data_IF_280150698965
#
_entry.id   IF_280150698965
#
_cell.length_a   1.000
_cell.length_b   1.000
_cell.length_c   1.000
_cell.angle_alpha   90.00
_cell.angle_beta   90.00
_cell.angle_gamma   90.00
#
_symmetry.space_group_name_H-M   'P 1'
#
loop_
_entity.id
_entity.type
_entity.pdbx_description
1 polymer ?
#
# COMPACT_ATOMS: atom_id res chain seq x y z
N UNK A 1 7.94 -11.88 -3.65
CA UNK A 1 7.28 -11.57 -4.25
C UNK A 1 7.38 -10.05 -4.17
N UNK A 2 7.61 -8.82 -5.22
CA UNK A 2 6.30 -7.68 -5.33
C UNK A 2 5.91 -7.84 -6.29
N UNK A 3 5.03 -6.49 -6.62
CA UNK A 3 4.01 -6.72 -7.73
C UNK A 3 4.40 -7.00 -9.06
N UNK A 4 5.36 -7.22 -9.93
CA UNK A 4 6.40 -7.50 -10.68
C UNK A 4 6.52 -9.11 -10.31
N UNK A 5 6.19 -9.85 -8.83
CA UNK A 5 6.17 -11.07 -9.27
C UNK A 5 5.10 -12.10 -9.23
N UNK A 6 4.00 -11.59 -9.14
CA UNK A 6 2.82 -12.04 -8.72
C UNK A 6 2.45 -12.74 -9.90
N UNK A 7 1.88 -14.36 -9.44
CA UNK A 7 2.16 -15.59 -10.37
C UNK A 7 0.71 -15.71 -10.81
N UNK A 8 0.77 -16.37 -11.45
CA UNK A 8 -1.18 -16.93 -11.84
C UNK A 8 -1.30 -17.50 -10.75
N UNK A 9 -0.52 -18.41 -10.30
CA UNK A 9 -0.89 -19.49 -8.95
C UNK A 9 -1.64 -18.80 -7.83
N UNK A 10 -1.12 -17.51 -7.34
CA UNK A 10 -1.64 -16.90 -6.92
C UNK A 10 -2.63 -16.54 -6.69
N UNK A 11 -2.57 -15.16 -7.92
CA UNK A 11 -3.73 -14.60 -8.28
C UNK A 11 -5.08 -15.68 -8.98
N UNK A 12 -4.90 -16.87 -9.19
CA UNK A 12 -6.46 -17.99 -9.29
C UNK A 12 -7.26 -17.73 -8.31
N UNK A 13 -6.01 -18.09 -6.57
CA UNK A 13 -7.24 -18.00 -5.81
C UNK A 13 -8.00 -17.11 -5.08
N UNK A 14 -8.00 -15.93 -5.92
CA UNK A 14 -8.84 -14.56 -6.50
C UNK A 14 -10.09 -15.03 -7.09
N UNK A 15 -9.79 -15.87 -8.03
CA UNK A 15 -10.36 -16.09 -9.38
C UNK A 15 -12.05 -16.22 -8.50
N UNK A 16 -12.13 -16.35 -7.53
CA UNK A 16 -13.77 -16.55 -7.27
C UNK A 16 -14.58 -15.04 -6.87
N UNK A 17 -13.67 -14.17 -6.77
CA UNK A 17 -13.94 -12.60 -6.28
C UNK A 17 -13.62 -11.61 -7.32
N UNK A 18 -13.22 -12.37 -8.69
CA UNK A 18 -13.39 -11.74 -10.19
C UNK A 18 -14.24 -12.26 -10.60
N UNK A 19 -14.71 -13.26 -10.37
CA UNK A 19 -16.34 -13.65 -11.24
C UNK A 19 -17.31 -13.26 -10.77
N UNK A 20 -17.24 -12.70 -9.64
CA UNK A 20 -18.40 -12.31 -8.59
C UNK A 20 -19.03 -10.80 -9.26
N UNK A 21 -20.56 -10.60 -9.50
CA UNK A 21 -20.88 -9.47 -10.20
C UNK A 21 -20.74 -7.94 -8.59
N UNK A 22 -20.96 -8.46 -7.59
CA UNK A 22 -20.63 -7.80 -6.94
C UNK A 22 -19.33 -8.34 -5.90
N UNK A 23 -18.81 -7.33 -4.99
CA UNK A 23 -17.22 -7.75 -4.28
C UNK A 23 -17.14 -6.69 -3.49
N UNK A 24 -17.03 -7.20 -1.69
CA UNK A 24 -16.31 -5.91 -0.62
C UNK A 24 -14.94 -6.17 -0.50
N UNK A 25 -14.44 -4.96 -0.32
CA UNK A 25 -13.78 -4.29 0.03
C UNK A 25 -13.13 -3.77 1.94
N UNK A 26 -12.98 -4.77 2.47
CA UNK A 26 -12.16 -4.18 3.73
C UNK A 26 -10.95 -3.54 3.89
N UNK A 27 -10.44 -2.01 4.09
CA UNK A 27 -9.32 -2.11 4.34
C UNK A 27 -9.18 -2.06 5.49
N UNK A 28 -7.66 -2.15 6.26
CA UNK A 28 -7.26 -2.10 7.99
C UNK A 28 -6.24 -1.24 7.56
N UNK A 29 -5.39 -0.97 9.06
CA UNK A 29 -4.68 0.34 9.05
C UNK A 29 -3.15 -0.05 8.59
N UNK A 30 -2.90 -1.25 8.10
CA UNK A 30 -2.08 -1.12 6.92
C UNK A 30 -1.93 -0.60 5.63
N UNK A 31 -3.01 -0.21 5.63
CA UNK A 31 -3.64 0.72 3.89
C UNK A 31 -2.82 2.08 4.50
N UNK A 32 -3.15 2.38 5.51
CA UNK A 32 -3.36 3.80 5.68
C UNK A 32 -1.73 3.93 6.14
N UNK A 33 -0.94 3.22 7.06
CA UNK A 33 0.05 2.94 6.98
C UNK A 33 1.40 3.55 6.14
N UNK A 34 1.14 3.23 4.62
CA UNK A 34 2.30 3.53 3.67
C UNK A 34 1.96 4.85 3.41
N UNK A 35 0.32 6.06 3.71
CA UNK A 35 0.11 7.00 3.55
C UNK A 35 1.35 8.06 4.87
N UNK A 36 1.86 7.55 5.44
CA UNK A 36 2.90 7.77 6.97
C UNK A 36 1.74 7.69 7.94
N UNK A 37 0.64 7.48 7.63
CA UNK A 37 -0.70 7.73 8.76
C UNK A 37 0.35 6.34 10.29
N UNK A 38 -0.18 6.17 11.50
CA UNK A 38 0.34 5.71 12.30
C UNK A 38 -0.70 3.73 12.29
N UNK A 39 0.22 3.35 12.95
CA UNK A 39 -0.60 1.61 13.04
C UNK A 39 -1.62 1.52 14.50
N UNK A 40 -2.22 0.56 15.13
CA UNK A 40 -2.86 0.67 15.84
C UNK A 40 -1.67 0.77 17.38
N UNK A 41 -0.53 0.32 17.23
CA UNK A 41 0.39 0.16 18.40
C UNK A 41 1.15 1.62 18.10
N UNK A 42 1.24 2.26 17.34
CA UNK A 42 2.08 3.53 16.57
C UNK A 42 1.01 4.39 17.78
N UNK A 43 -0.13 4.66 17.10
CA UNK A 43 -1.15 5.67 17.16
C UNK A 43 -1.48 5.38 19.12
N UNK A 44 -1.74 4.08 19.65
CA UNK A 44 -1.60 4.27 21.26
C UNK A 44 -0.19 4.67 21.77
N UNK A 45 0.73 4.76 21.29
CA UNK A 45 2.01 4.96 21.69
C UNK A 45 1.82 6.64 21.77
N UNK A 46 1.63 7.20 20.68
CA UNK A 46 1.20 8.58 20.44
C UNK A 46 0.51 9.49 20.97
N UNK A 47 -0.87 8.57 21.47
CA UNK A 47 -2.02 8.93 22.44
C UNK A 47 -1.14 8.83 23.99
N UNK A 48 -0.37 7.79 24.71
CA UNK A 48 0.22 7.82 25.90
C UNK A 48 0.95 9.12 26.26
N UNK A 49 1.79 9.47 24.70
CA UNK A 49 3.05 10.50 25.03
C UNK A 49 2.15 12.26 25.27
N UNK A 50 0.95 12.22 24.40
CA UNK A 50 0.58 13.30 23.94
C UNK A 50 -0.38 13.73 24.94
N UNK A 51 -0.94 13.03 26.08
CA UNK A 51 -1.63 12.77 26.91
C UNK A 51 -0.75 13.27 28.20
N UNK A 52 0.29 13.01 28.28
CA UNK A 52 1.38 13.38 29.33
C UNK A 52 0.88 12.02 30.27
N UNK A 53 0.65 11.35 29.58
CA UNK A 53 0.37 9.70 30.07
C UNK A 53 1.45 9.23 30.74
N UNK A 54 2.60 8.98 30.00
CA UNK A 54 3.62 8.20 29.83
C UNK A 54 4.42 9.45 28.76
N UNK A 55 5.58 10.31 29.36
CA UNK A 55 6.33 11.18 28.72
C UNK A 55 7.09 10.16 28.02
N UNK A 56 7.95 9.37 27.31
CA UNK A 56 8.69 8.87 27.02
C UNK A 56 8.34 7.72 25.89
N UNK A 57 8.65 7.73 24.33
CA UNK A 57 8.43 6.61 24.02
C UNK A 57 8.81 5.10 24.19
N UNK A 58 10.33 4.92 24.42
CA UNK A 58 10.48 3.61 25.25
C UNK A 58 9.74 3.12 25.96
N UNK A 59 9.24 3.74 27.00
CA UNK A 59 8.47 3.37 27.91
C UNK A 59 7.11 3.07 27.46
N UNK A 60 6.58 3.84 26.67
CA UNK A 60 5.24 4.22 26.52
C UNK A 60 4.80 2.38 25.55
N UNK A 61 5.99 2.31 24.26
CA UNK A 61 6.79 1.08 23.67
C UNK A 61 6.52 -0.47 24.60
N UNK A 62 7.26 -0.18 25.59
CA UNK A 62 7.71 -1.19 26.47
C UNK A 62 6.11 -1.95 26.86
N UNK A 63 5.57 -0.49 27.64
CA UNK A 63 3.68 -0.81 28.19
C UNK A 63 2.66 -1.29 27.28
N UNK A 64 2.72 -0.65 26.17
CA UNK A 64 2.26 -1.52 25.21
C UNK A 64 2.51 -2.84 24.39
N UNK A 65 3.34 -3.48 24.68
CA UNK A 65 4.13 -4.50 24.51
C UNK A 65 3.89 -5.53 25.03
N UNK A 66 3.31 -5.19 26.39
CA UNK A 66 2.46 -6.53 27.20
C UNK A 66 1.04 -5.45 27.42
N UNK A 67 0.39 -5.27 26.38
CA UNK A 67 -1.03 -4.68 26.45
C UNK A 67 -1.95 -4.72 25.37
N UNK A 68 -3.27 -4.51 25.10
CA UNK A 68 -4.13 -4.82 24.22
C UNK A 68 -4.24 -2.61 23.97
N UNK A 69 -3.76 -2.29 22.58
CA UNK A 69 -3.64 -0.97 22.49
C UNK A 69 -5.42 -0.24 23.00
N UNK A 70 -6.24 -0.63 22.89
CA UNK A 70 -7.27 -0.04 23.41
C UNK A 70 -7.43 0.24 24.88
N UNK A 71 -6.52 -0.45 25.69
CA UNK A 71 -6.66 -0.32 27.35
C UNK A 71 -5.71 0.96 27.37
N UNK A 72 -4.70 0.97 26.38
CA UNK A 72 -3.39 2.47 26.07
C UNK A 72 -4.64 3.57 25.98
N UNK A 73 -5.56 3.69 25.24
CA UNK A 73 -6.21 4.56 24.52
C UNK A 73 -6.98 4.99 25.65
N UNK A 74 -7.35 3.78 26.66
CA UNK A 74 -8.11 4.18 27.91
C UNK A 74 -7.37 5.00 29.06
N UNK A 75 -6.45 4.50 29.08
CA UNK A 75 -5.23 5.52 30.23
C UNK A 75 -4.90 7.20 29.62
N UNK A 76 -4.66 6.97 28.06
CA UNK A 76 -4.42 8.42 27.41
C UNK A 76 -5.65 9.30 27.65
N UNK A 77 -7.07 8.50 27.40
CA UNK A 77 -8.47 9.61 27.82
C UNK A 77 -8.81 9.92 28.87
N UNK A 78 -8.03 8.94 29.66
CA UNK A 78 -8.77 9.58 31.56
C UNK A 78 -7.44 11.09 31.73
N UNK A 79 -6.45 10.99 30.82
CA UNK A 79 -5.60 12.47 31.05
C UNK A 79 -6.25 13.54 30.17
N UNK A 80 -7.01 13.18 28.76
CA UNK A 80 -7.15 14.37 27.70
C UNK A 80 -8.39 15.14 28.20
N UNK A 81 -8.27 16.49 27.95
CA UNK A 81 -9.22 17.39 27.54
C UNK A 81 -10.16 17.31 26.72
N UNK A 82 -9.65 17.33 25.96
CA UNK A 82 -10.39 17.26 24.27
C UNK A 82 -9.63 15.49 23.92
N UNK A 83 -10.54 14.77 23.91
CA UNK A 83 -10.34 13.55 23.38
C UNK A 83 -10.16 13.14 21.60
N UNK A 84 -10.80 14.10 20.89
CA UNK A 84 -10.87 14.60 19.86
C UNK A 84 -9.38 14.85 19.05
N UNK A 85 -9.46 15.99 19.43
CA UNK A 85 -8.43 16.70 19.17
C UNK A 85 -7.11 15.64 19.31
N UNK A 86 -6.79 15.41 20.92
CA UNK A 86 -5.73 14.63 21.08
C UNK A 86 -5.49 13.46 19.90
N UNK A 87 -7.16 12.75 19.84
CA UNK A 87 -6.68 11.95 18.59
C UNK A 87 -6.21 12.07 17.09
N UNK A 88 -6.90 13.23 16.89
CA UNK A 88 -6.57 14.05 15.57
C UNK A 88 -4.72 14.30 15.55
N UNK A 89 -4.16 14.92 16.61
CA UNK A 89 -3.02 15.24 16.75
C UNK A 89 -2.27 13.87 16.58
N UNK A 90 -2.71 12.72 17.45
CA UNK A 90 -1.41 11.56 17.08
C UNK A 90 -1.78 10.99 15.87
N UNK A 91 -2.83 10.98 15.12
CA UNK A 91 -3.37 10.25 14.00
C UNK A 91 -2.46 11.30 12.70
N UNK A 92 -2.52 13.05 13.17
CA UNK A 92 -1.84 13.54 12.11
C UNK A 92 -0.85 14.35 12.52
N UNK A 93 0.29 14.02 12.71
CA UNK A 93 1.15 14.55 13.49
C UNK A 93 1.86 16.37 12.07
N UNK A 94 2.07 17.16 12.29
CA UNK A 94 2.40 17.89 11.87
C UNK A 94 4.03 17.71 10.71
N UNK A 95 4.64 16.36 11.17
CA UNK A 95 5.72 15.86 10.50
C UNK A 95 4.67 15.16 9.28
N UNK A 96 3.97 14.91 9.15
CA UNK A 96 2.97 13.83 8.32
C UNK A 96 2.53 14.83 6.88
N UNK A 97 2.86 15.81 7.30
CA UNK A 97 1.82 16.71 6.49
C UNK A 97 0.40 16.14 5.90
N UNK A 98 0.16 16.83 4.68
CA UNK A 98 -1.19 16.17 4.04
C UNK A 98 -0.49 15.09 3.48
N UNK A 99 -1.46 13.88 4.32
CA UNK A 99 -1.40 12.56 4.08
C UNK A 99 -2.25 12.34 2.43
N UNK A 100 -1.49 11.85 1.90
CA UNK A 100 -1.70 11.18 -0.03
C UNK A 100 -2.32 9.95 0.18
N UNK A 101 -3.54 9.66 -0.53
CA UNK A 101 -3.71 7.53 -0.41
C UNK A 101 -2.64 7.50 -1.09
N UNK A 102 -2.51 6.01 -0.26
CA UNK A 102 -1.81 4.96 -0.72
C UNK A 102 -2.13 3.85 -1.59
N UNK A 103 -1.05 2.98 -2.11
CA UNK A 103 -1.57 1.82 -3.33
C UNK A 103 -2.62 1.13 -2.99
N UNK A 104 -3.10 0.88 -1.86
CA UNK A 104 -4.14 0.14 -0.90
C UNK A 104 -5.83 1.03 -1.53
N UNK A 105 -5.51 2.19 -1.47
CA UNK A 105 -6.50 2.86 -1.74
C UNK A 105 -6.91 3.21 -2.88
N UNK A 106 -6.34 3.65 -3.89
CA UNK A 106 -5.73 3.61 -5.35
C UNK A 106 -6.74 2.68 -5.62
N UNK A 107 -6.03 1.40 -5.03
CA UNK A 107 -6.42 -0.43 -6.20
C UNK A 107 -7.61 -0.43 -5.72
N UNK A 108 -8.70 0.16 -4.68
CA UNK A 108 -9.59 -0.46 -4.17
C UNK A 108 -10.82 0.84 -5.19
N UNK A 109 -9.81 1.78 -5.31
CA UNK A 109 -10.73 2.88 -5.92
C UNK A 109 -10.70 2.67 -7.56
N UNK A 110 -9.41 2.38 -7.80
CA UNK A 110 -9.40 1.30 -9.19
C UNK A 110 -10.62 0.82 -9.51
N UNK A 111 -11.03 -0.21 -8.83
CA UNK A 111 -11.82 -1.69 -8.79
C UNK A 111 -13.23 -1.12 -8.67
N UNK A 112 -13.22 0.31 -7.59
CA UNK A 112 -14.85 0.87 -7.58
C UNK A 112 -15.75 1.79 -8.50
N UNK A 113 -14.52 2.92 -9.19
CA UNK A 113 -14.75 3.24 -9.63
C UNK A 113 -16.02 3.22 -11.42
N UNK A 114 -14.86 2.26 -12.09
CA UNK A 114 -15.34 1.84 -13.33
C UNK A 114 -16.99 0.74 -13.01
N UNK A 115 -17.03 0.72 -12.40
CA UNK A 115 -18.44 0.03 -11.91
C UNK A 115 -20.07 0.72 -11.31
N UNK A 116 -20.54 -0.06 -11.22
CA UNK A 116 -22.04 0.82 -10.49
C UNK A 116 -21.73 0.75 -9.25
N UNK A 117 -22.34 1.90 -8.69
CA UNK A 117 -22.76 2.28 -7.68
C UNK A 117 -23.08 1.16 -7.43
N UNK A 118 -22.54 1.19 -5.97
CA UNK A 118 -23.13 -0.78 -4.66
C UNK A 118 -22.92 -2.03 -5.54
N UNK A 119 -22.22 -2.30 -6.51
CA UNK A 119 -21.27 -3.34 -7.14
C UNK A 119 -19.72 -3.33 -6.29
N UNK A 120 -19.31 -2.70 -5.30
CA UNK A 120 -18.33 -2.36 -4.48
C UNK A 120 -18.21 -2.27 -3.28
N UNK A 121 -18.70 -3.22 -2.32
CA UNK A 121 -18.82 -2.59 -1.03
C UNK A 121 -17.71 -1.92 0.10
N UNK A 122 -17.55 -0.77 0.05
CA UNK A 122 -16.35 -0.31 0.75
C UNK A 122 -16.32 0.07 2.28
N UNK A 123 -15.37 -0.91 2.92
CA UNK A 123 -14.83 -0.79 4.02
C UNK A 123 -13.87 -0.44 5.02
N UNK A 124 -13.86 0.26 6.16
CA UNK A 124 -12.52 0.33 6.36
C UNK A 124 -12.45 0.08 7.94
N UNK A 125 -11.57 0.09 8.63
CA UNK A 125 -11.56 0.20 10.51
C UNK A 125 -10.61 1.15 10.41
N UNK A 126 -10.30 1.89 9.40
CA UNK A 126 -9.70 3.43 9.76
C UNK A 126 -9.61 4.85 10.01
N UNK A 127 -9.74 5.34 10.50
CA UNK A 127 -10.11 6.99 10.77
C UNK A 127 -10.18 8.06 9.83
N UNK A 128 -9.08 7.49 8.99
CA UNK A 128 -8.67 8.33 7.91
C UNK A 128 -9.54 8.31 6.62
N UNK A 129 -9.65 9.14 5.81
CA UNK A 129 -10.71 9.74 4.67
C UNK A 129 -9.89 9.55 3.13
N UNK A 130 -8.80 8.42 3.34
CA UNK A 130 -8.12 8.07 1.96
C UNK A 130 -8.95 7.72 1.06
N UNK A 131 -9.42 6.40 1.47
CA UNK A 131 -10.53 6.02 0.47
C UNK A 131 -11.81 6.59 -0.20
N UNK A 132 -11.84 7.52 0.36
CA UNK A 132 -12.55 8.72 0.09
C UNK A 132 -11.90 9.29 -1.18
N UNK A 133 -10.80 10.36 -0.48
CA UNK A 133 -10.20 11.12 -1.68
C UNK A 133 -9.50 10.16 -3.20
N UNK A 134 -9.01 9.14 -2.87
CA UNK A 134 -8.40 8.06 -3.85
C UNK A 134 -9.63 7.92 -4.43
N UNK A 135 -10.87 7.56 -4.24
CA UNK A 135 -12.15 7.27 -5.08
C UNK A 135 -13.04 8.42 -5.77
N UNK A 136 -12.62 9.71 -5.49
CA UNK A 136 -12.96 11.11 -5.97
C UNK A 136 -11.64 11.13 -6.64
N UNK A 137 -10.79 11.07 -6.96
CA UNK A 137 -9.86 11.12 -7.95
C UNK A 137 -9.54 10.04 -9.15
N UNK A 138 -10.24 8.84 -8.92
CA UNK A 138 -10.93 7.76 -10.17
C UNK A 138 -11.69 8.26 -10.30
N UNK A 139 -13.14 8.69 -9.75
CA UNK A 139 -14.34 9.09 -10.34
C UNK A 139 -14.44 10.22 -11.16
N UNK A 140 -13.38 11.11 -10.98
CA UNK A 140 -13.03 12.37 -11.98
C UNK A 140 -12.29 11.88 -13.43
N UNK A 141 -11.27 10.72 -13.15
CA UNK A 141 -10.64 10.14 -14.11
C UNK A 141 -11.70 8.94 -15.35
N UNK A 142 -12.39 9.09 -14.77
CA UNK A 142 -13.38 7.91 -15.36
C UNK A 142 -14.97 9.00 -16.02
N UNK A 143 -15.06 10.47 -15.56
CA UNK A 143 -15.76 11.33 -15.54
C UNK A 143 -17.40 11.07 -15.03
N UNK A 144 -17.26 10.50 -13.61
CA UNK A 144 -18.19 9.88 -13.28
C UNK A 144 -18.28 11.23 -12.44
N UNK A 145 -19.77 11.64 -11.89
CA UNK A 145 -20.57 12.73 -11.66
C UNK A 145 -21.04 11.94 -10.15
N UNK A 146 -20.57 10.87 -9.30
CA UNK A 146 -21.25 10.24 -8.08
C UNK A 146 -20.43 11.21 -7.53
N UNK A 147 -20.88 11.06 -6.19
CA UNK A 147 -20.81 11.60 -5.02
C UNK A 147 -20.12 10.38 -4.11
N UNK A 148 -19.00 10.80 -3.05
CA UNK A 148 -18.65 9.91 -2.16
C UNK A 148 -18.45 10.04 -0.48
N UNK A 149 -18.98 9.55 0.10
CA UNK A 149 -19.31 9.76 1.24
C UNK A 149 -18.86 8.69 2.19
N UNK A 150 -18.48 9.26 3.58
CA UNK A 150 -18.41 8.29 4.70
C UNK A 150 -19.39 8.21 5.21
N UNK A 151 -19.49 6.94 6.25
CA UNK A 151 -20.92 6.53 7.09
C UNK A 151 -20.37 5.82 8.21
N UNK A 152 -20.20 6.34 9.20
CA UNK A 152 -20.18 5.61 10.37
C UNK A 152 -21.35 5.56 11.77
N UNK A 153 -22.77 5.46 11.01
CA UNK A 153 -23.99 4.87 11.68
C UNK A 153 -24.83 4.44 10.57
N UNK A 154 -25.82 4.06 11.50
CA UNK A 154 -26.70 3.09 10.18
C UNK A 154 -27.98 4.05 9.33
N UNK A 155 -28.08 5.11 10.03
CA UNK A 155 -29.31 6.10 9.83
C UNK A 155 -28.54 7.26 8.63
N UNK A 156 -26.99 6.76 8.46
CA UNK A 156 -25.61 8.45 7.70
C UNK A 156 -25.67 7.41 6.08
N UNK A 157 -26.51 7.48 5.67
CA UNK A 157 -26.98 6.91 4.31
C UNK A 157 -26.56 8.35 3.19
N UNK A 158 -25.56 7.69 1.93
CA UNK A 158 -25.57 8.20 1.12
C UNK A 158 -26.74 8.58 -0.09
N UNK A 159 -27.10 9.98 -0.38
CA UNK A 159 -27.59 9.92 -1.97
C UNK A 159 -27.77 8.96 -2.77
N UNK A 160 -28.85 7.84 -3.32
CA UNK A 160 -29.18 7.39 -3.92
C UNK A 160 -28.18 7.69 -5.46
N UNK A 161 -27.04 6.54 -5.99
CA UNK A 161 -26.34 7.13 -6.83
C UNK A 161 -24.74 7.63 -6.47
N UNK A 162 -24.51 7.92 -4.86
CA UNK A 162 -23.19 8.43 -4.36
C UNK A 162 -22.69 6.85 -4.35
N UNK A 163 -21.38 6.80 -3.61
CA UNK A 163 -20.82 5.64 -3.34
C UNK A 163 -20.66 5.86 -1.46
N UNK A 164 -20.40 4.74 -0.69
CA UNK A 164 -20.90 4.75 0.71
C UNK A 164 -19.86 4.21 1.06
N UNK A 165 -18.76 4.64 1.88
CA UNK A 165 -17.40 4.24 2.48
C UNK A 165 -17.78 3.70 4.21
N UNK A 166 -17.78 2.59 4.16
CA UNK A 166 -18.38 2.19 5.84
C UNK A 166 -17.46 2.12 6.77
N UNK A 167 -16.95 2.86 7.61
CA UNK A 167 -16.06 3.45 8.61
C UNK A 167 -16.38 2.57 9.91
N UNK A 168 -16.30 1.08 10.07
CA UNK A 168 -17.02 0.26 10.88
C UNK A 168 -16.15 1.18 12.41
N UNK A 169 -15.26 1.45 12.69
CA UNK A 169 -14.96 2.41 13.79
C UNK A 169 -14.72 3.86 13.87
N UNK A 170 -15.72 4.79 12.78
CA UNK A 170 -16.10 5.82 12.84
C UNK A 170 -14.90 6.22 11.94
N UNK A 171 -14.60 8.00 11.59
CA UNK A 171 -13.68 8.35 10.50
C UNK A 171 -13.93 9.98 11.40
N UNK A 172 -12.45 10.54 11.50
CA UNK A 172 -11.22 11.42 12.06
C UNK A 172 -10.29 12.27 10.76
N UNK A 173 -11.20 13.13 10.15
CA UNK A 173 -10.16 13.71 9.24
C UNK A 173 -9.32 14.71 10.11
N UNK A 174 -8.73 15.44 8.87
CA UNK A 174 -7.88 16.78 9.64
C UNK A 174 -8.82 17.94 9.74
N UNK A 175 -9.66 18.17 9.10
CA UNK A 175 -10.54 18.90 9.36
C UNK A 175 -11.06 18.49 10.73
N UNK A 176 -11.65 19.73 11.99
CA UNK A 176 -12.73 19.06 12.62
C UNK A 176 -13.83 19.03 12.28
N UNK A 177 -14.39 19.87 11.23
CA UNK A 177 -15.94 19.49 10.38
C UNK A 177 -16.12 18.23 10.08
N UNK A 178 -14.20 17.22 9.63
CA UNK A 178 -14.74 15.87 9.27
C UNK A 178 -14.36 14.69 10.20
N UNK A 179 -15.35 14.92 11.21
CA UNK A 179 -15.19 14.33 12.50
C UNK A 179 -16.82 13.49 12.44
N UNK A 180 -16.89 12.21 12.69
CA UNK A 180 -17.82 11.06 13.12
C UNK A 180 -17.78 10.28 14.68
N UNK A 181 -18.23 9.81 14.88
CA UNK A 181 -18.78 9.17 16.03
C UNK A 181 -17.08 7.65 15.94
N UNK A 182 -16.17 7.57 16.38
CA UNK A 182 -15.00 7.22 16.50
C UNK A 182 -15.34 5.82 18.43
N UNK A 183 -14.75 4.53 17.30
CA UNK A 183 -14.42 3.60 18.11
C UNK A 183 -13.41 2.96 18.77
N UNK A 184 -12.49 3.37 19.76
CA UNK A 184 -11.04 3.53 20.10
C UNK A 184 -10.77 2.65 21.51
N UNK A 185 -11.73 3.54 22.27
CA UNK A 185 -10.91 2.93 23.91
C UNK A 185 -11.54 1.92 23.84
N UNK A 186 -11.25 0.71 25.06
CA UNK A 186 -11.72 -0.18 25.20
C UNK A 186 -13.22 -0.57 25.84
N UNK A 187 -14.14 0.66 26.39
CA UNK A 187 -15.22 0.95 27.12
C UNK A 187 -15.91 1.37 25.43
N UNK A 188 -15.68 1.97 24.59
CA UNK A 188 -16.21 1.95 22.93
C UNK A 188 -15.98 0.72 22.46
N UNK A 189 -15.24 -0.37 22.66
CA UNK A 189 -15.14 -1.74 21.88
C UNK A 189 -16.52 -2.96 22.85
N UNK A 190 -16.26 -2.31 24.15
CA UNK A 190 -16.83 -3.23 25.45
C UNK A 190 -18.69 -3.11 24.91
N UNK A 191 -19.09 -1.69 25.03
CA UNK A 191 -19.91 -0.89 24.41
C UNK A 191 -20.69 -1.68 23.20
N UNK A 192 -19.87 -1.64 22.05
CA UNK A 192 -20.15 -1.58 21.20
C UNK A 192 -20.90 -3.44 20.75
N UNK A 193 -19.57 -4.30 21.42
CA UNK A 193 -19.77 -5.53 21.54
C UNK A 193 -21.35 -5.80 22.39
N UNK A 194 -21.87 -5.07 23.25
CA UNK A 194 -22.14 -5.81 24.41
C UNK A 194 -24.13 -5.01 23.22
N UNK A 195 -23.78 -4.05 22.23
CA UNK A 195 -24.82 -4.05 21.40
C UNK A 195 -25.53 -5.43 20.67
N UNK A 196 -27.11 -5.93 20.42
CA UNK A 196 -27.22 -7.07 19.95
C UNK A 196 -27.56 -7.02 18.62
N UNK A 197 -27.62 -6.24 17.89
CA UNK A 197 -27.43 -5.73 15.95
C UNK A 197 -26.62 -4.65 16.12
N UNK A 198 -25.45 -4.81 16.13
CA UNK A 198 -24.60 -3.54 15.62
C UNK A 198 -25.07 -3.03 13.77
N UNK A 199 -24.76 -1.64 13.43
CA UNK A 199 -25.24 -1.68 12.30
C UNK A 199 -24.00 -1.98 11.29
N UNK A 200 -22.72 -2.03 11.86
CA UNK A 200 -21.30 -2.71 11.31
C UNK A 200 -21.43 -4.01 10.91
N UNK A 201 -22.20 -4.94 12.04
CA UNK A 201 -22.12 -6.36 11.81
C UNK A 201 -23.14 -6.74 10.56
N UNK A 202 -24.29 -5.69 10.70
CA UNK A 202 -25.59 -5.82 9.91
C UNK A 202 -25.22 -5.47 8.46
N UNK A 203 -24.25 -4.78 8.13
CA UNK A 203 -23.65 -4.17 6.82
C UNK A 203 -22.94 -4.87 6.10
N UNK A 204 -21.90 -6.22 7.24
CA UNK A 204 -21.15 -6.58 6.80
C UNK A 204 -22.02 -8.04 6.39
N UNK A 205 -22.61 -8.34 6.91
CA UNK A 205 -23.45 -9.73 6.96
C UNK A 205 -24.46 -9.39 5.42
N UNK A 206 -24.95 -7.74 4.77
CA UNK A 206 -25.42 -7.87 3.62
C UNK A 206 -24.35 -7.80 2.83
N UNK A 207 -23.29 -7.39 2.80
CA UNK A 207 -22.05 -7.67 1.86
C UNK A 207 -21.93 -8.76 1.40
N UNK A 208 -21.49 -9.97 2.50
CA UNK A 208 -21.25 -11.35 2.22
C UNK A 208 -22.22 -12.28 1.90
N UNK A 209 -23.77 -11.51 1.90
CA UNK A 209 -24.93 -11.74 1.21
C UNK A 209 -24.96 -11.49 -0.19
N UNK A 210 -24.26 -10.61 -0.31
CA UNK A 210 -23.83 -9.91 -2.67
C UNK A 210 -23.23 -10.62 -2.93
N UNK A 211 -22.10 -10.61 -2.24
CA UNK A 211 -20.80 -10.92 -2.75
C UNK A 211 -19.42 -11.67 -1.74
N UNK A 212 -18.61 -11.90 -2.14
CA UNK A 212 -16.89 -12.01 -1.42
C UNK A 212 -16.67 -10.64 -0.59
N UNK A 213 -15.89 -11.41 0.48
CA UNK A 213 -15.34 -9.84 0.78
C UNK A 213 -13.55 -10.38 0.85
N UNK A 214 -12.52 -9.35 0.75
CA UNK A 214 -11.70 -9.04 0.56
C UNK A 214 -10.85 -8.24 1.81
N UNK A 215 -10.61 -9.04 2.71
CA UNK A 215 -9.59 -8.03 3.43
C UNK A 215 -8.03 -7.70 3.16
N UNK A 216 -8.12 -6.30 3.39
CA UNK A 216 -6.08 -6.08 2.88
C UNK A 216 -5.49 -4.99 4.21
N UNK A 217 -4.28 -4.82 3.93
CA UNK A 217 -4.20 -4.00 4.86
C UNK A 217 -4.11 -4.31 6.49
N UNK A 218 -4.63 -5.55 6.40
CA UNK A 218 -4.77 -5.53 8.16
C UNK A 218 -4.19 -7.06 8.90
N UNK A 219 -3.71 -6.81 10.26
CA UNK A 219 -3.06 -7.74 11.04
C UNK A 219 -4.37 -8.94 11.65
N UNK A 220 -5.46 -8.77 11.29
CA UNK A 220 -6.71 -9.26 11.78
C UNK A 220 -7.26 -9.35 13.47
N UNK A 221 -6.07 -8.01 14.20
CA UNK A 221 -6.30 -7.98 15.70
C UNK A 221 -7.31 -7.70 16.28
N UNK A 222 -8.04 -6.82 15.37
CA UNK A 222 -9.06 -6.34 16.22
C UNK A 222 -10.33 -7.25 16.26
N UNK A 223 -10.60 -7.62 17.72
CA UNK A 223 -11.58 -8.49 18.62
C UNK A 223 -13.02 -8.46 18.14
N UNK A 224 -13.88 -7.80 17.52
CA UNK A 224 -15.14 -7.60 17.09
C UNK A 224 -14.97 -7.88 15.83
N UNK A 225 -14.23 -7.14 14.57
CA UNK A 225 -14.36 -7.68 13.24
C UNK A 225 -13.79 -9.14 13.20
N UNK A 226 -12.88 -9.83 14.33
CA UNK A 226 -12.24 -11.24 14.00
C UNK A 226 -13.73 -12.12 14.72
N UNK A 227 -14.20 -11.79 15.38
CA UNK A 227 -15.57 -12.50 16.60
C UNK A 227 -17.08 -12.75 15.04
N UNK A 228 -16.99 -11.26 14.88
CA UNK A 228 -18.29 -11.16 14.09
C UNK A 228 -18.07 -11.73 12.64
N UNK A 229 -16.85 -11.43 11.65
CA UNK A 229 -16.51 -12.64 10.20
C UNK A 229 -16.29 -13.41 11.24
N UNK A 230 -16.07 -14.45 12.07
CA UNK A 230 -15.74 -15.65 12.29
C UNK A 230 -17.36 -16.34 12.55
N UNK A 231 -18.12 -15.55 12.61
CA UNK A 231 -19.82 -15.92 12.91
C UNK A 231 -20.38 -15.83 11.77
N UNK A 232 -19.95 -14.57 10.89
CA UNK A 232 -20.33 -14.81 9.46
C UNK A 232 -20.39 -15.86 8.24
N UNK A 233 -18.96 -15.84 8.22
CA UNK A 233 -18.20 -16.62 7.44
C UNK A 233 -18.21 -18.63 7.68
N UNK A 234 -18.56 -18.46 8.96
CA UNK A 234 -19.24 -19.86 9.70
C UNK A 234 -20.36 -20.69 8.59
N UNK A 235 -21.34 -19.55 8.16
CA UNK A 235 -22.11 -19.86 7.10
C UNK A 235 -21.82 -19.94 5.77
N UNK A 236 -20.42 -19.05 5.41
CA UNK A 236 -20.50 -18.67 4.31
C UNK A 236 -18.76 -18.67 3.63
N UNK A 237 -18.34 -20.10 3.87
CA UNK A 237 -16.80 -20.25 4.06
C UNK A 237 -15.85 -19.85 2.78
N UNK A 238 -16.72 -19.31 1.91
CA UNK A 238 -16.25 -19.42 0.21
C UNK A 238 -16.21 -18.23 0.04
N UNK A 239 -16.63 -17.10 0.59
CA UNK A 239 -16.96 -15.91 0.72
C UNK A 239 -15.88 -15.26 1.43
N UNK A 240 -15.01 -15.24 2.14
CA UNK A 240 -13.99 -14.43 3.01
C UNK A 240 -12.84 -14.88 2.53
N UNK A 241 -12.38 -13.81 1.88
CA UNK A 241 -10.58 -13.81 1.51
C UNK A 241 -9.67 -12.54 2.08
N UNK A 242 -8.52 -13.11 2.41
CA UNK A 242 -7.53 -12.28 2.82
C UNK A 242 -6.52 -12.03 2.27
N UNK A 243 -5.79 -10.74 1.82
CA UNK A 243 -4.51 -10.54 0.79
C UNK A 243 -3.79 -10.31 2.39
N UNK A 244 -2.57 -11.60 3.05
CA UNK A 244 -1.83 -11.40 3.96
C UNK A 244 -0.30 -10.99 3.66
N UNK A 245 0.05 -10.02 3.93
CA UNK A 245 0.98 -9.22 3.13
C UNK A 245 2.59 -9.32 4.71
N UNK A 246 3.74 -9.80 4.19
CA UNK A 246 4.77 -10.36 5.12
C UNK A 246 4.98 -8.99 5.82
N UNK A 247 5.31 -7.92 5.14
CA UNK A 247 5.28 -6.58 5.35
C UNK A 247 4.57 -6.01 7.12
N UNK A 248 3.19 -6.67 6.78
CA UNK A 248 2.44 -6.06 7.83
C UNK A 248 2.22 -7.20 9.47
N UNK A 249 3.68 -8.33 8.58
CA UNK A 249 3.21 -9.17 10.07
C UNK A 249 4.85 -8.88 10.59
N UNK A 250 5.97 -7.83 9.89
CA UNK A 250 7.24 -7.48 10.47
C UNK A 250 8.03 -8.85 10.55
N UNK A 251 7.61 -9.87 9.76
CA UNK A 251 8.38 -11.26 9.32
C UNK A 251 10.16 -11.38 8.35
N UNK A 252 11.03 -11.13 8.51
CA UNK A 252 11.31 -11.19 7.00
C UNK A 252 11.03 -12.86 5.92
N UNK A 253 12.00 -12.45 5.01
CA UNK A 253 10.89 -13.47 3.85
C UNK A 253 11.77 -15.05 4.40
N UNK A 254 12.91 -15.00 5.04
CA UNK A 254 12.92 -16.92 5.18
C UNK A 254 12.11 -17.06 6.61
N UNK A 255 11.35 -15.98 7.58
CA UNK A 255 10.78 -16.36 8.23
C UNK A 255 9.29 -16.48 8.27
N UNK A 256 8.93 -16.14 7.00
CA UNK A 256 7.39 -16.20 6.19
C UNK A 256 7.37 -17.19 6.02
N UNK A 257 8.41 -17.73 5.07
CA UNK A 257 8.74 -18.85 4.43
C UNK A 257 8.24 -19.95 5.43
N UNK A 258 8.70 -20.26 6.57
CA UNK A 258 8.55 -20.78 7.53
C UNK A 258 7.22 -21.23 8.54
N UNK A 259 6.49 -20.07 8.28
CA UNK A 259 4.85 -19.74 8.91
C UNK A 259 3.83 -20.37 7.82
N UNK A 260 4.40 -19.86 6.55
CA UNK A 260 3.13 -19.85 5.23
C UNK A 260 1.74 -20.89 5.24
N UNK A 261 2.66 -21.48 5.34
CA UNK A 261 1.54 -22.67 5.62
C UNK A 261 0.86 -23.23 6.57
N UNK A 262 1.32 -22.25 8.08
CA UNK A 262 0.33 -22.15 9.47
C UNK A 262 -0.61 -21.04 8.86
N UNK A 263 -0.13 -20.23 8.97
CA UNK A 263 -1.21 -19.23 8.31
C UNK A 263 -2.11 -19.64 7.51
N UNK A 264 -1.73 -20.22 6.30
CA UNK A 264 -2.79 -20.39 5.25
C UNK A 264 -3.89 -21.66 6.11
N UNK A 265 -3.56 -22.04 7.09
CA UNK A 265 -4.37 -23.36 7.45
C UNK A 265 -5.15 -22.53 8.94
N UNK A 266 -4.74 -21.58 9.71
CA UNK A 266 -5.28 -21.03 10.82
C UNK A 266 -6.51 -20.15 10.04
N UNK A 267 -6.03 -19.37 8.82
CA UNK A 267 -7.07 -18.70 8.07
C UNK A 267 -8.62 -19.79 7.59
N UNK A 268 -7.75 -20.62 6.94
CA UNK A 268 -8.79 -21.53 6.18
C UNK A 268 -9.79 -22.41 7.44
N UNK A 269 -9.27 -22.34 8.70
CA UNK A 269 -9.71 -22.66 10.06
C UNK A 269 -11.06 -21.94 10.50
N UNK A 270 -11.13 -20.99 9.96
CA UNK A 270 -12.25 -19.84 10.73
C UNK A 270 -13.16 -19.30 9.29
N UNK A 271 -12.90 -20.28 8.45
CA UNK A 271 -13.64 -20.07 6.72
C UNK A 271 -13.21 -18.87 6.33
N UNK A 272 -11.84 -18.26 6.20
CA UNK A 272 -10.97 -17.32 5.21
C UNK A 272 -10.19 -18.19 4.34
N UNK A 273 -10.24 -17.63 3.22
CA UNK A 273 -8.95 -18.22 2.07
C UNK A 273 -8.21 -17.41 1.84
N UNK A 274 -7.07 -17.35 2.61
CA UNK A 274 -5.94 -16.24 2.21
C UNK A 274 -4.66 -16.60 1.09
N UNK A 275 -5.03 -15.68 0.78
CA UNK A 275 -4.03 -15.39 -0.57
C UNK A 275 -2.64 -14.79 0.40
N UNK A 276 -1.31 -15.33 0.17
CA UNK A 276 -0.12 -14.72 0.84
C UNK A 276 0.70 -14.19 -0.15
N UNK A 277 1.27 -12.68 0.66
CA UNK A 277 1.83 -11.38 -0.41
C UNK A 277 3.05 -11.27 0.09
N UNK A 278 3.95 -10.31 -0.71
CA UNK A 278 5.12 -9.58 0.64
C UNK A 278 5.12 -8.35 1.61
N UNK A 279 4.35 -8.01 -0.03
CA UNK A 279 4.14 -5.98 0.41
C UNK A 279 2.90 -5.64 0.49
N UNK A 280 2.49 -4.49 0.77
CA UNK A 280 1.12 -4.22 0.46
C UNK A 280 1.05 -3.59 -0.94
N UNK A 281 1.86 -3.15 -1.72
CA UNK A 281 2.07 -3.42 -2.46
C UNK A 281 1.66 -4.11 -3.40
N UNK A 282 2.28 -5.11 -3.36
CA UNK A 282 1.61 -6.68 -4.17
C UNK A 282 0.28 -6.95 -3.78
N UNK A 283 -0.37 -6.83 -2.46
CA UNK A 283 -1.88 -6.62 -2.39
C UNK A 283 -2.76 -5.58 -3.08
N UNK A 284 -2.45 -4.80 -3.20
CA UNK A 284 -2.97 -3.64 -4.03
C UNK A 284 -2.85 -3.73 -5.36
N UNK A 285 -1.64 -4.55 -6.16
CA UNK A 285 -1.77 -5.06 -7.09
C UNK A 285 -2.86 -5.99 -7.23
N UNK A 286 -3.11 -7.17 -6.66
CA UNK A 286 -3.85 -8.46 -7.13
C UNK A 286 -5.24 -8.08 -6.36
N UNK A 287 -5.67 -6.59 -5.66
CA UNK A 287 -6.49 -6.06 -6.27
C UNK A 287 -7.36 -5.63 -7.52
N UNK A 288 -6.11 -4.50 -8.41
CA UNK A 288 -6.15 -3.88 -9.35
C UNK A 288 -6.76 -5.50 -10.60
N UNK A 289 -5.65 -6.47 -10.57
CA UNK A 289 -5.98 -7.56 -11.40
C UNK A 289 -7.24 -7.98 -11.38
N UNK A 290 -8.04 -8.01 -10.48
CA UNK A 290 -9.14 -8.40 -10.22
C UNK A 290 -10.28 -7.49 -11.30
N UNK A 291 -10.03 -7.11 -12.11
CA UNK A 291 -10.74 -6.29 -12.73
C UNK A 291 -10.53 -7.02 -14.47
N UNK A 292 -9.46 -7.67 -14.13
CA UNK A 292 -8.95 -8.23 -15.70
C UNK A 292 -8.72 -9.73 -15.92
N UNK A 293 -8.45 -10.14 -14.80
CA UNK A 293 -8.11 -11.45 -14.63
C UNK A 293 -9.10 -12.63 -15.32
N UNK A 294 -10.46 -12.05 -15.58
CA UNK A 294 -11.39 -12.89 -15.76
C UNK A 294 -11.26 -12.98 -17.56
N UNK A 295 -10.44 -12.43 -18.17
CA UNK A 295 -10.63 -11.72 -19.58
C UNK A 295 -9.75 -12.79 -20.35
N UNK A 296 -10.07 -12.95 -21.82
CA UNK A 296 -9.54 -13.41 -22.52
C UNK A 296 -7.81 -12.80 -23.00
N UNK A 297 -6.72 -13.67 -23.08
CA UNK A 297 -5.57 -12.99 -23.18
C UNK A 297 -4.66 -12.29 -21.97
N UNK A 298 -5.50 -12.22 -20.73
CA UNK A 298 -5.02 -12.22 -19.73
C UNK A 298 -3.29 -13.21 -18.95
N UNK A 299 -2.96 -11.37 -18.32
CA UNK A 299 -1.42 -12.58 -18.20
C UNK A 299 -0.89 -11.81 -16.99
N UNK A 300 -0.80 -12.68 -15.89
CA UNK A 300 -0.01 -12.59 -14.41
C UNK A 300 1.42 -11.21 -14.88
N UNK A 301 1.33 -10.91 -13.50
CA UNK A 301 2.38 -10.04 -13.38
C UNK A 301 3.95 -10.34 -13.69
N UNK A 302 4.01 -11.21 -13.43
CA UNK A 302 5.36 -11.79 -13.62
C UNK A 302 5.52 -12.43 -14.64
N UNK A 303 4.70 -12.56 -16.00
CA UNK A 303 4.82 -12.96 -17.26
C UNK A 303 5.15 -11.67 -17.87
N UNK A 304 3.90 -10.69 -17.62
CA UNK A 304 4.13 -9.01 -18.49
C UNK A 304 6.07 -8.54 -17.77
N UNK A 305 6.03 -8.17 -16.39
CA UNK A 305 7.45 -8.23 -16.13
C UNK A 305 8.85 -8.58 -17.18
N UNK A 306 8.43 -10.01 -16.63
CA UNK A 306 9.32 -11.35 -17.31
C UNK A 306 9.73 -10.65 -19.06
N UNK A 307 8.65 -10.40 -19.79
CA UNK A 307 8.16 -10.44 -21.06
C UNK A 307 9.13 -9.20 -21.57
N UNK A 308 8.76 -7.83 -20.32
CA UNK A 308 9.70 -6.79 -20.72
C UNK A 308 11.04 -6.72 -20.35
N UNK A 309 11.25 -7.66 -19.66
CA UNK A 309 12.69 -7.79 -19.31
C UNK A 309 13.89 -8.48 -20.42
N UNK A 310 12.78 -9.63 -21.17
CA UNK A 310 12.99 -10.33 -22.29
C UNK A 310 13.30 -9.41 -22.99
N UNK A 311 12.37 -8.68 -23.67
CA UNK A 311 12.46 -7.92 -25.04
C UNK A 311 13.57 -7.03 -24.73
N UNK A 312 13.99 -6.67 -23.46
CA UNK A 312 14.70 -5.52 -23.29
C UNK A 312 16.29 -6.36 -23.65
N UNK A 313 16.48 -7.05 -22.91
CA UNK A 313 17.44 -8.18 -22.66
C UNK A 313 17.75 -8.64 -24.63
N UNK A 314 17.27 -8.68 -25.35
CA UNK A 314 17.12 -9.34 -26.90
C UNK A 314 17.77 -8.11 -27.48
N UNK A 315 17.48 -7.19 -27.21
CA UNK A 315 17.89 -6.06 -27.58
C UNK A 315 19.30 -5.12 -27.12
N UNK A 316 20.25 -5.82 -25.99
CA UNK A 316 20.91 -5.35 -24.87
C UNK A 316 21.92 -4.29 -25.34
N UNK A 317 22.96 -4.25 -26.61
CA UNK A 317 23.84 -3.22 -26.72
C UNK A 317 22.89 -1.56 -27.25
N UNK A 318 21.78 -2.11 -27.93
CA UNK A 318 21.37 -1.02 -28.79
C UNK A 318 20.55 -0.36 -27.42
N UNK A 319 19.77 -0.98 -26.70
CA UNK A 319 18.95 -0.24 -25.46
C UNK A 319 19.72 0.14 -24.63
N UNK A 320 20.77 -0.57 -24.26
CA UNK A 320 21.70 0.23 -23.18
C UNK A 320 22.33 1.65 -23.59
N UNK A 321 22.65 1.27 -24.71
CA UNK A 321 23.51 3.19 -25.11
C UNK A 321 21.96 3.94 -25.25
N UNK A 322 21.08 3.60 -25.65
CA UNK A 322 19.73 4.23 -25.87
C UNK A 322 19.40 4.91 -24.22
N UNK A 323 19.53 4.11 -23.64
CA UNK A 323 18.57 4.14 -21.87
C UNK A 323 20.13 5.14 -21.81
N UNK A 324 21.00 5.01 -21.44
CA UNK A 324 22.33 5.41 -20.68
C UNK A 324 22.60 6.75 -20.88
N UNK A 325 22.23 7.19 -22.53
CA UNK A 325 22.10 8.53 -23.38
C UNK A 325 20.82 9.38 -22.72
N UNK A 326 19.76 8.41 -22.57
CA UNK A 326 18.55 9.09 -21.66
C UNK A 326 18.78 10.04 -20.67
N UNK A 327 19.12 8.87 -19.75
CA UNK A 327 19.36 8.74 -18.47
C UNK A 327 20.56 9.86 -18.25
N UNK A 328 21.61 10.20 -19.38
CA UNK A 328 22.33 11.97 -19.02
C UNK A 328 21.76 12.76 -19.13
N UNK A 329 20.83 12.96 -20.49
CA UNK A 329 19.75 13.83 -20.67
C UNK A 329 19.04 14.34 -19.62
N UNK A 330 18.32 13.52 -18.75
CA UNK A 330 17.66 13.23 -17.47
C UNK A 330 18.09 13.66 -16.27
N UNK A 331 19.17 13.35 -16.44
CA UNK A 331 19.70 14.29 -15.50
C UNK A 331 20.56 15.37 -15.47
N UNK A 332 20.11 16.30 -16.27
CA UNK A 332 20.65 17.85 -16.46
C UNK A 332 19.31 18.29 -15.61
N UNK A 333 18.09 17.90 -15.51
CA UNK A 333 16.88 18.28 -14.96
C UNK A 333 17.35 18.34 -13.42
N UNK A 334 18.16 17.34 -13.01
CA UNK A 334 18.51 17.14 -11.55
C UNK A 334 19.92 17.84 -11.33
N UNK A 335 20.85 18.11 -12.23
CA UNK A 335 21.90 18.86 -11.38
C UNK A 335 21.87 20.04 -10.93
N UNK A 336 20.58 20.86 -11.22
CA UNK A 336 20.55 22.63 -10.40
C UNK A 336 20.47 22.48 -9.34
N UNK A 337 19.89 20.90 -8.95
CA UNK A 337 19.41 20.47 -7.24
C UNK A 337 20.58 19.71 -6.71
N UNK A 338 21.19 19.24 -7.31
CA UNK A 338 21.88 18.04 -6.89
C UNK A 338 23.56 18.13 -6.85
N UNK A 339 23.67 19.10 -7.71
CA UNK A 339 24.88 19.30 -8.36
C UNK A 339 25.52 18.53 -9.12
N UNK A 340 26.82 18.62 -10.04
CA UNK A 340 27.37 18.04 -11.21
C UNK A 340 27.73 16.75 -11.35
N UNK A 341 28.09 16.54 -9.89
CA UNK A 341 28.62 15.10 -9.46
C UNK A 341 27.21 14.07 -9.80
N UNK A 342 26.10 14.93 -10.03
CA UNK A 342 24.89 13.87 -9.30
C UNK A 342 24.79 12.45 -9.97
N UNK A 343 24.58 11.35 -9.57
CA UNK A 343 23.78 10.25 -10.32
C UNK A 343 22.48 9.69 -10.80
N UNK A 344 22.50 9.00 -12.25
CA UNK A 344 20.62 9.00 -11.89
C UNK A 344 21.39 7.41 -12.79
N UNK A 345 20.47 6.38 -11.92
CA UNK A 345 20.44 4.72 -12.73
C UNK A 345 19.18 4.08 -12.73
N UNK A 346 18.54 3.65 -13.99
CA UNK A 346 17.48 2.75 -14.24
C UNK A 346 17.74 1.28 -14.02
N UNK A 347 17.08 1.24 -12.60
CA UNK A 347 16.61 -0.40 -12.38
C UNK A 347 15.46 -1.19 -13.07
N UNK A 348 15.44 -2.39 -13.20
CA UNK A 348 14.45 -3.21 -13.90
C UNK A 348 14.11 -4.53 -13.07
N UNK A 349 13.08 -4.80 -13.53
CA UNK A 349 12.70 -5.89 -12.22
C UNK A 349 12.67 -7.18 -13.10
N UNK A 350 12.99 -8.51 -13.16
CA UNK A 350 13.16 -9.47 -14.10
C UNK A 350 12.15 -10.19 -13.92
N UNK A 351 11.23 -10.01 -13.28
CA UNK A 351 9.87 -11.46 -13.15
C UNK A 351 10.49 -12.29 -12.31
N UNK A 352 11.44 -12.77 -12.08
CA UNK A 352 11.74 -13.82 -11.15
C UNK A 352 12.56 -13.28 -9.43
N UNK A 353 11.98 -12.23 -8.95
CA UNK A 353 12.23 -12.26 -7.61
C UNK A 353 13.35 -10.63 -7.51
N UNK A 354 14.24 -10.28 -8.82
CA UNK A 354 14.97 -9.43 -8.18
C UNK A 354 14.64 -8.45 -9.33
N UNK A 355 15.45 -6.99 -8.68
CA UNK A 355 15.53 -5.98 -9.43
C UNK A 355 17.08 -5.79 -10.40
N UNK A 356 17.10 -5.56 -11.19
CA UNK A 356 18.72 -5.18 -12.04
C UNK A 356 19.34 -4.33 -12.29
N UNK A 357 20.21 -3.71 -11.90
CA UNK A 357 20.73 -2.53 -11.93
C UNK A 357 20.95 -2.43 -13.57
N UNK A 358 20.28 -1.88 -14.19
CA UNK A 358 19.70 -2.24 -16.14
C UNK A 358 21.24 -0.96 -16.80
N UNK A 359 21.13 0.18 -16.49
CA UNK A 359 21.72 1.13 -16.96
C UNK A 359 21.88 2.50 -15.58
N UNK A 360 23.25 3.23 -16.50
CA UNK A 360 23.73 4.26 -15.10
C UNK A 360 23.91 5.18 -16.59
N UNK A 361 23.75 6.48 -16.03
CA UNK A 361 23.91 7.40 -17.52
C UNK A 361 25.78 8.23 -17.46
N UNK A 362 26.66 6.91 -17.01
CA UNK A 362 28.08 7.70 -17.30
C UNK A 362 28.61 6.08 -17.23
N UNK A 363 27.45 4.91 -18.02
CA UNK A 363 28.49 3.27 -17.40
C UNK A 363 27.58 2.76 -18.84
N UNK A 364 28.15 1.85 -19.41
CA UNK A 364 28.27 0.87 -20.54
C UNK A 364 28.33 -0.07 -19.97
N UNK A 365 27.47 -1.39 -19.65
CA UNK A 365 27.70 -2.43 -19.95
C UNK A 365 27.83 -3.41 -21.04
N UNK A 366 28.33 -4.26 -20.94
CA UNK A 366 29.18 -4.89 -22.30
C UNK A 366 28.20 -6.12 -22.28
N UNK A 367 27.86 -6.86 -21.48
CA UNK A 367 27.40 -7.95 -20.84
C UNK A 367 25.86 -7.99 -19.68
N UNK A 368 25.06 -8.65 -20.35
CA UNK A 368 23.94 -9.16 -19.07
C UNK A 368 24.48 -10.00 -17.66
N UNK A 369 25.40 -10.70 -17.89
CA UNK A 369 26.18 -10.86 -16.78
C UNK A 369 26.71 -10.02 -15.70
N UNK A 370 27.55 -8.79 -16.79
CA UNK A 370 27.56 -7.78 -15.63
C UNK A 370 27.13 -6.74 -14.81
N UNK A 371 25.66 -7.31 -15.23
CA UNK A 371 24.47 -6.31 -14.46
C UNK A 371 24.01 -6.64 -13.46
N UNK A 372 24.45 -6.11 -11.76
CA UNK A 372 23.92 -6.38 -10.82
C UNK A 372 22.55 -6.70 -10.55
N UNK A 373 22.25 -7.79 -9.94
CA UNK A 373 20.83 -8.30 -9.24
C UNK A 373 20.48 -7.95 -7.87
N UNK A 374 19.58 -7.04 -7.61
CA UNK A 374 19.52 -7.36 -6.20
C UNK A 374 18.02 -7.82 -5.75
N UNK A 375 17.73 -8.34 -4.26
CA UNK A 375 16.39 -8.65 -4.11
C UNK A 375 15.24 -7.61 -3.83
N UNK A 376 14.40 -7.80 -4.22
CA UNK A 376 12.96 -6.62 -3.94
C UNK A 376 12.17 -6.71 -2.82
N UNK A 377 11.56 -5.84 -2.05
CA UNK A 377 10.91 -6.05 -0.85
C UNK A 377 10.85 -4.59 0.20
N UNK A 378 9.93 -4.54 1.31
CA UNK A 378 10.17 -3.87 2.19
C UNK A 378 11.37 -3.82 3.05
N UNK A 379 12.45 -4.93 3.25
CA UNK A 379 13.54 -5.36 3.84
C UNK A 379 14.58 -4.85 2.73
N UNK A 380 14.39 -5.23 1.81
CA UNK A 380 15.60 -4.80 0.74
C UNK A 380 16.70 -4.11 1.48
N UNK A 381 18.11 -4.49 1.66
CA UNK A 381 18.75 -3.36 1.86
C UNK A 381 19.39 -2.19 1.12
N UNK A 382 18.78 -2.75 -0.46
CA UNK A 382 18.84 -1.50 -1.65
C UNK A 382 17.55 -0.66 -1.87
N UNK A 383 17.77 0.58 -1.43
CA UNK A 383 16.72 1.81 -1.88
C UNK A 383 15.71 1.41 -2.78
N UNK A 384 16.40 0.81 -4.19
CA UNK A 384 15.36 0.87 -5.53
C UNK A 384 14.95 -0.63 -5.23
N UNK A 385 15.44 -1.55 -4.58
CA UNK A 385 14.43 -2.88 -3.92
C UNK A 385 13.81 -2.39 -3.28
N UNK A 386 13.63 -1.87 -2.46
CA UNK A 386 12.46 -0.94 -1.59
C UNK A 386 11.47 0.02 -2.33
N UNK A 387 11.84 0.34 -2.93
CA UNK A 387 10.81 1.37 -3.85
C UNK A 387 9.91 0.44 -4.65
N UNK A 388 10.92 -0.09 -5.79
CA UNK A 388 9.62 -1.25 -6.39
C UNK A 388 8.74 -2.05 -5.37
N UNK A 389 9.16 -2.51 -4.23
CA UNK A 389 8.33 -3.34 -3.36
C UNK A 389 7.05 -2.61 -2.94
N UNK A 390 7.14 -1.05 -2.61
CA UNK A 390 6.65 -0.26 -2.04
C UNK A 390 6.22 0.17 -2.95
N UNK A 391 6.57 0.49 -3.82
CA UNK A 391 5.47 1.57 -5.08
C UNK A 391 5.40 2.51 -4.92
N UNK A 392 6.37 3.24 -3.51
CA UNK A 392 6.66 4.43 -3.57
C UNK A 392 7.78 5.46 -3.76
N UNK A 393 7.82 6.65 -3.58
CA UNK A 393 8.76 7.48 -4.02
C UNK A 393 9.80 7.26 -2.25
N UNK A 394 11.27 6.78 -2.51
CA UNK A 394 12.03 6.75 -1.06
C UNK A 394 13.14 7.68 -1.37
N UNK A 395 13.39 8.34 -0.19
CA UNK A 395 14.37 8.63 0.15
C UNK A 395 15.74 8.11 1.64
N UNK A 396 16.78 8.27 1.29
CA UNK A 396 17.84 7.72 2.46
C UNK A 396 18.96 8.26 2.26
N UNK A 397 19.37 8.60 3.40
CA UNK A 397 20.80 8.78 3.31
C UNK A 397 21.74 7.61 3.37
N UNK A 398 22.76 7.61 2.97
CA UNK A 398 23.57 6.14 2.59
C UNK A 398 24.47 5.57 3.89
N UNK A 399 24.59 4.46 4.19
CA UNK A 399 25.24 4.76 5.67
C UNK A 399 26.56 4.43 5.20
N UNK A 400 27.70 4.55 6.20
CA UNK A 400 29.45 4.13 5.73
C UNK A 400 29.68 2.77 4.65
N UNK A 401 28.94 1.94 5.38
CA UNK A 401 28.91 0.83 4.77
C UNK A 401 28.04 0.61 3.02
N UNK A 402 27.69 1.30 3.08
CA UNK A 402 26.43 1.31 1.32
C UNK A 402 27.40 1.93 1.10
N UNK A 403 27.94 3.26 1.51
CA UNK A 403 28.33 4.50 0.75
C UNK A 403 29.46 4.31 -0.52
N UNK A 404 29.35 3.86 -1.84
CA UNK A 404 30.80 3.88 -2.54
C UNK A 404 31.77 4.75 -2.18
N UNK A 405 31.98 5.23 -1.14
CA UNK A 405 32.63 7.23 -0.88
C UNK A 405 32.36 8.03 -1.25
N UNK A 406 31.49 8.25 -2.55
CA UNK A 406 30.98 9.19 -3.34
C UNK A 406 29.51 9.55 -3.20
N UNK A 407 28.69 9.17 -2.62
CA UNK A 407 27.33 8.76 -2.53
C UNK A 407 26.80 8.91 -1.33
N UNK A 408 26.55 10.18 -0.79
CA UNK A 408 25.74 10.67 0.47
C UNK A 408 23.94 10.04 1.08
N UNK A 409 23.00 11.09 -0.05
CA UNK A 409 22.18 10.42 -0.67
C UNK A 409 21.21 10.01 -1.40
N UNK A 410 20.34 9.34 -1.65
CA UNK A 410 19.74 8.61 -2.55
C UNK A 410 18.34 8.66 -2.55
N UNK A 411 17.17 8.92 -4.11
CA UNK A 411 16.24 9.36 -3.61
C UNK A 411 15.87 8.36 -5.34
N UNK A 412 14.78 7.39 -5.24
CA UNK A 412 14.29 6.50 -5.90
C UNK A 412 12.84 6.94 -6.33
N UNK A 413 12.42 6.50 -7.43
CA UNK A 413 11.03 6.65 -7.69
C UNK A 413 10.39 5.39 -8.48
N UNK A 414 9.21 4.96 -8.36
CA UNK A 414 9.21 3.67 -8.79
C UNK A 414 8.33 3.91 -10.25
N UNK A 415 8.53 3.20 -11.53
CA UNK A 415 7.79 3.07 -12.59
C UNK A 415 6.82 2.40 -13.10
N UNK A 416 5.59 3.45 -13.36
CA UNK A 416 4.43 1.84 -13.26
C UNK A 416 4.00 2.03 -14.57
N UNK A 417 4.64 0.70 -15.15
CA UNK A 417 4.42 0.43 -16.85
C UNK A 417 3.09 -0.03 -17.06
N UNK A 418 2.32 0.26 -18.10
CA UNK A 418 0.91 -0.02 -18.93
C UNK A 418 1.51 -1.42 -19.31
N UNK A 419 1.60 -2.64 -19.40
CA UNK A 419 1.96 -3.50 -20.32
C UNK A 419 1.07 -4.70 -20.63
N UNK A 420 1.29 -5.07 -21.89
CA UNK A 420 -0.22 -5.92 -22.52
C UNK A 420 -0.70 -7.10 -21.71
N UNK A 421 -1.48 -7.41 -21.74
CA UNK A 421 -2.16 -8.70 -20.86
C UNK A 421 -3.14 -8.20 -19.50
N UNK A 422 -3.14 -6.94 -18.83
CA UNK A 422 -3.50 -6.52 -17.45
C UNK A 422 -3.37 -5.01 -17.03
N UNK A 423 -3.96 -4.81 -16.11
CA UNK A 423 -3.01 -3.20 -15.79
C UNK A 423 -2.18 -3.01 -15.37
N UNK A 424 -1.91 -1.66 -15.77
CA UNK A 424 -0.74 -1.04 -14.83
C UNK A 424 0.44 -1.87 -13.79
N UNK A 425 1.38 -1.86 -13.58
CA UNK A 425 2.20 -2.49 -12.79
C UNK A 425 3.14 -1.59 -12.71
N UNK A 426 3.70 -1.62 -11.25
CA UNK A 426 5.51 -1.29 -11.28
C UNK A 426 6.71 -2.28 -11.79
N UNK A 427 7.26 -1.77 -12.38
CA UNK A 427 8.38 -2.29 -13.59
C UNK A 427 9.87 -1.79 -13.21
N UNK A 428 9.60 -0.88 -12.99
CA UNK A 428 10.91 -0.13 -12.77
C UNK A 428 11.46 0.72 -11.53
N UNK A 429 12.58 0.99 -11.39
CA UNK A 429 12.83 2.25 -10.45
C UNK A 429 13.84 3.02 -11.02
N UNK A 430 13.57 4.40 -10.98
CA UNK A 430 14.92 5.42 -11.00
C UNK A 430 15.24 5.76 -9.73
N UNK A 431 16.86 5.68 -10.03
CA UNK A 431 17.43 6.16 -8.63
C UNK A 431 17.98 7.45 -9.14
N UNK A 432 18.25 8.75 -8.67
CA UNK A 432 19.29 9.53 -7.92
C UNK A 432 19.53 9.84 -6.97
N UNK A 433 21.27 9.79 -7.19
CA UNK A 433 21.98 10.22 -5.83
C UNK A 433 22.86 11.40 -5.87
N UNK A 434 23.23 11.92 -4.89
CA UNK A 434 23.94 13.18 -4.60
C UNK A 434 24.61 13.24 -3.45
N UNK A 435 25.97 13.94 -3.19
CA UNK A 435 27.56 13.49 -3.20
C UNK A 435 27.19 14.50 -1.60
N UNK A 436 25.92 14.94 -1.01
CA UNK A 436 25.75 15.71 0.29
C UNK A 436 24.47 14.69 0.74
N UNK A 437 24.24 15.12 2.17
CA UNK A 437 23.40 14.59 2.92
C UNK A 437 21.89 15.08 2.56
N UNK A 438 20.80 14.57 2.74
CA UNK A 438 19.65 14.65 2.61
C UNK A 438 19.00 16.04 3.14
N UNK A 439 19.38 16.50 4.78
CA UNK A 439 19.20 17.72 4.86
C UNK A 439 19.65 19.15 4.43
N UNK A 440 20.79 18.71 3.41
CA UNK A 440 21.23 19.71 2.91
C UNK A 440 20.43 20.27 1.18
N UNK A 441 19.64 19.34 1.31
CA UNK A 441 18.72 19.24 0.16
C UNK A 441 17.74 19.71 -0.05
N UNK A 442 17.16 20.04 -1.21
CA UNK A 442 15.79 20.19 -1.27
C UNK A 442 14.73 19.03 -1.53
N UNK A 443 14.37 18.53 -1.24
CA UNK A 443 14.01 16.59 -0.72
C UNK A 443 12.96 16.85 -1.66
N UNK A 444 11.87 17.76 -1.64
CA UNK A 444 10.88 17.91 -2.00
C UNK A 444 10.34 18.31 -3.66
N UNK A 445 11.26 19.36 -4.05
CA UNK A 445 11.82 19.09 -5.59
C UNK A 445 12.78 18.07 -6.37
N UNK A 446 13.78 17.77 -5.71
CA UNK A 446 14.10 16.37 -5.96
C UNK A 446 13.20 15.35 -6.15
N UNK A 447 11.94 15.07 -5.09
CA UNK A 447 11.19 13.80 -5.58
C UNK A 447 10.26 14.33 -6.70
N UNK A 448 9.70 15.96 -6.45
CA UNK A 448 8.92 15.84 -7.71
C UNK A 448 9.45 16.20 -9.06
N UNK A 449 10.78 16.13 -9.26
CA UNK A 449 11.39 15.99 -10.80
C UNK A 449 11.87 14.78 -10.80
N UNK A 450 11.95 13.69 -9.59
CA UNK A 450 12.17 11.98 -10.13
C UNK A 450 10.70 11.78 -10.53
N UNK A 451 9.78 12.09 -9.56
CA UNK A 451 8.47 11.64 -10.34
C UNK A 451 7.98 11.83 -11.49
N UNK A 452 8.15 12.88 -11.83
CA UNK A 452 7.78 13.25 -13.56
C UNK A 452 8.83 12.37 -14.48
N UNK A 453 10.02 11.85 -13.90
CA UNK A 453 11.01 11.39 -14.78
C UNK A 453 10.63 10.04 -15.10
N UNK A 454 10.27 9.50 -13.80
CA UNK A 454 9.56 8.03 -13.12
C UNK A 454 8.40 8.23 -14.26
N UNK A 455 7.42 8.92 -14.78
CA UNK A 455 6.22 8.60 -15.80
C UNK A 455 6.85 8.48 -17.22
N UNK A 456 7.55 9.61 -17.49
CA UNK A 456 8.12 9.73 -19.02
C UNK A 456 8.71 7.82 -19.76
N UNK A 457 9.57 7.96 -18.19
CA UNK A 457 10.36 6.34 -18.53
C UNK A 457 9.22 4.86 -18.68
N UNK A 458 8.66 5.49 -17.64
CA UNK A 458 7.43 4.47 -17.53
C UNK A 458 6.50 3.90 -18.65
N UNK A 459 6.14 5.75 -19.16
CA UNK A 459 5.31 5.18 -21.21
C UNK A 459 6.77 4.83 -21.88
N UNK A 460 8.18 5.20 -21.65
CA UNK A 460 8.65 4.55 -22.68
C UNK A 460 9.13 3.58 -22.70
N UNK A 461 8.56 1.97 -21.25
CA UNK A 461 9.24 0.94 -20.92
C UNK A 461 7.78 0.31 -21.79
N UNK A 462 6.49 0.41 -21.39
CA UNK A 462 5.16 0.56 -21.83
C UNK A 462 5.53 0.49 -23.76
N UNK A 463 5.62 1.55 -24.06
CA UNK A 463 6.44 0.90 -25.55
C UNK A 463 7.10 0.00 -26.29
N UNK A 464 7.75 -0.20 -25.49
CA UNK A 464 8.87 -1.56 -25.66
C UNK A 464 8.29 -3.45 -24.98
N UNK A 465 7.03 -2.98 -25.01
CA UNK A 465 6.27 -4.25 -24.56
C UNK A 465 5.26 -4.57 -25.94
N UNK A 466 5.22 -3.24 -26.45
CA UNK A 466 4.40 -3.58 -27.47
C UNK A 466 4.61 -4.29 -28.84
#
# INVERSE_FOLDING_TARGET
MSAAELDLVTLERLRPVAVAGQVSVLLGAGASAAAGLPDWNSLATQLLQLSGTIDDEETARAFLAGQDPSLAAEAARAGASDWLELVRSALYPPSVGEPEPAALHFAVASLAAPRLVGEVGLFTLNFDLLIERALQDALEEVGSGAGVHARDTEDDRAPRGDFEVHHLHGYLGQDVAETGEIVLTLSDFTKLSAQPSPWQRAALQEALSRGPLVLAGTSYRDSDIRQWLHELLATRPDKGFILLAREGLGLSRQQFDLVKDALVTQWASIGVSAVLVQDYSDAAQAIRELSTLTEPGYQAPKVRAGALWDAIRGDFAQLQQEHSDQLADDLTRLRPLLGDDANMTLWLADGAGQIVRWSSHDRLYRSPAQLRRVPVGHDSPWIAGQCLGRSEILARDLSEAMSTRRWHSVVAAPCVADLPGGPPLPTAVLSSAATTPLEDQDLDAWAAVLAELSEEWAERLSTLAE
#
